data_IF_189439273308
#
_entry.id   IF_189439273308
#
_cell.length_a   1.000
_cell.length_b   1.000
_cell.length_c   1.000
_cell.angle_alpha   90.00
_cell.angle_beta   90.00
_cell.angle_gamma   90.00
#
_symmetry.space_group_name_H-M   'P 1'
#
loop_
_entity.id
_entity.type
_entity.pdbx_description
1 polymer ?
#
# COMPACT_ATOMS: atom_id res chain seq x y z
N UNK A 1 -11.21 -76.58 26.75
CA UNK A 1 -12.00 -75.12 27.07
C UNK A 1 -10.87 -74.43 26.24
N UNK A 2 -11.22 -73.33 25.78
CA UNK A 2 -10.57 -72.03 24.38
C UNK A 2 -9.99 -71.19 25.32
N UNK A 3 -8.72 -70.51 24.51
CA UNK A 3 -8.50 -69.18 24.11
C UNK A 3 -7.96 -68.26 25.56
N UNK A 4 -6.77 -67.38 25.43
CA UNK A 4 -6.52 -65.88 25.80
C UNK A 4 -5.22 -65.26 24.53
N UNK A 5 -5.45 -65.08 23.46
CA UNK A 5 -5.08 -64.04 22.49
C UNK A 5 -3.87 -63.18 23.83
N UNK A 6 -3.14 -62.82 22.88
CA UNK A 6 -1.87 -61.89 23.14
C UNK A 6 -2.53 -59.91 22.84
N UNK A 7 -2.65 -58.86 23.71
CA UNK A 7 -3.14 -57.73 23.19
C UNK A 7 -2.36 -57.15 22.29
N UNK A 8 -3.27 -56.80 21.45
CA UNK A 8 -2.36 -56.32 20.13
C UNK A 8 -2.41 -54.94 20.31
N UNK A 9 -1.41 -54.38 19.85
CA UNK A 9 -1.02 -52.99 19.45
C UNK A 9 -1.68 -52.13 19.01
N UNK A 10 -2.33 -50.96 19.12
CA UNK A 10 -3.45 -49.96 19.06
C UNK A 10 -2.65 -48.86 18.60
N UNK A 11 -1.66 -48.90 17.58
CA UNK A 11 -1.32 -47.30 17.14
C UNK A 11 -2.17 -46.95 16.36
N UNK A 12 -3.04 -46.51 16.61
CA UNK A 12 -3.91 -45.44 15.84
C UNK A 12 -3.32 -44.38 14.90
N UNK A 13 -3.49 -43.70 13.67
CA UNK A 13 -3.02 -43.25 12.85
C UNK A 13 -2.99 -41.61 13.12
N UNK A 14 -1.93 -41.06 13.96
CA UNK A 14 -1.84 -39.24 14.23
C UNK A 14 -2.48 -38.57 13.52
N UNK A 15 -3.29 -38.57 13.58
CA UNK A 15 -3.85 -37.09 13.39
C UNK A 15 -2.98 -35.84 13.08
N UNK A 16 -2.78 -35.18 12.15
CA UNK A 16 -1.76 -34.23 12.42
C UNK A 16 -2.62 -32.76 13.09
N UNK A 17 -2.63 -33.01 14.58
CA UNK A 17 -3.45 -31.97 15.43
C UNK A 17 -2.36 -30.99 15.10
N UNK A 18 -3.34 -29.54 14.60
CA UNK A 18 -3.57 -28.43 15.07
C UNK A 18 -2.25 -27.83 15.39
N UNK A 19 -0.77 -27.58 14.30
CA UNK A 19 -0.12 -26.67 14.54
C UNK A 19 -0.52 -25.27 14.63
N UNK A 20 -0.65 -24.94 15.57
CA UNK A 20 -0.64 -23.83 15.97
C UNK A 20 -0.02 -23.58 15.76
N UNK A 21 0.65 -22.33 15.08
CA UNK A 21 2.36 -21.28 15.36
C UNK A 21 2.25 -20.67 16.40
N UNK A 22 3.70 -21.57 16.93
CA UNK A 22 3.78 -21.21 18.41
C UNK A 22 4.63 -19.77 17.91
N UNK A 23 3.99 -18.71 18.61
CA UNK A 23 4.40 -17.55 18.48
C UNK A 23 6.12 -17.24 19.13
N UNK A 24 6.99 -17.92 18.71
CA UNK A 24 8.16 -17.19 19.32
C UNK A 24 8.65 -16.03 19.72
N UNK A 25 8.49 -15.99 21.15
CA UNK A 25 8.88 -14.55 21.59
C UNK A 25 10.29 -13.71 21.32
N UNK A 26 9.66 -12.91 20.77
CA UNK A 26 11.46 -12.15 20.30
C UNK A 26 12.15 -11.99 22.20
N UNK A 27 13.48 -12.44 22.07
CA UNK A 27 14.25 -12.69 22.95
C UNK A 27 14.18 -11.20 23.39
N UNK A 28 14.17 -11.23 24.68
CA UNK A 28 14.47 -9.34 25.21
C UNK A 28 16.08 -8.69 24.58
N UNK A 29 17.33 -9.99 24.29
CA UNK A 29 18.59 -8.97 23.47
C UNK A 29 18.22 -8.61 22.72
N UNK A 30 17.19 -9.37 21.33
CA UNK A 30 16.72 -9.10 19.93
C UNK A 30 16.20 -7.72 20.31
N UNK A 31 14.84 -7.81 21.59
CA UNK A 31 13.87 -6.41 21.54
C UNK A 31 14.78 -5.32 21.95
N UNK A 32 15.89 -5.30 22.85
CA UNK A 32 17.05 -4.91 23.05
C UNK A 32 17.59 -3.84 21.93
N UNK A 33 18.06 -4.64 21.01
CA UNK A 33 18.24 -4.24 19.93
C UNK A 33 17.87 -3.39 18.80
N UNK A 34 16.63 -4.18 19.20
CA UNK A 34 15.52 -3.33 17.86
C UNK A 34 15.00 -1.78 18.71
N UNK A 35 14.66 -2.00 20.06
CA UNK A 35 14.26 -0.74 20.48
C UNK A 35 15.67 0.61 20.16
N UNK A 36 16.88 0.10 20.43
CA UNK A 36 17.94 1.14 20.51
C UNK A 36 18.64 0.84 18.68
N UNK A 37 18.37 0.05 18.06
CA UNK A 37 19.05 0.23 16.53
C UNK A 37 18.58 1.71 15.79
N UNK A 38 19.42 2.25 15.40
CA UNK A 38 18.90 3.29 14.30
C UNK A 38 17.89 3.03 13.33
N UNK A 39 17.58 3.56 12.74
CA UNK A 39 16.46 3.47 11.31
C UNK A 39 17.30 2.72 10.16
N UNK A 40 18.15 3.47 10.11
CA UNK A 40 19.22 3.08 8.72
C UNK A 40 19.67 1.59 8.89
N UNK A 41 20.27 1.16 9.98
CA UNK A 41 20.87 -0.10 10.22
C UNK A 41 19.90 -1.03 9.82
N UNK A 42 18.40 -0.59 10.93
CA UNK A 42 17.29 -1.36 10.68
C UNK A 42 16.86 -2.04 9.09
N UNK A 43 16.84 -0.52 8.20
CA UNK A 43 16.57 -1.06 7.02
C UNK A 43 17.15 -1.69 6.40
N UNK A 44 18.84 -1.38 6.22
CA UNK A 44 20.18 -2.17 6.03
C UNK A 44 19.86 -3.85 6.32
N UNK A 45 19.77 -4.63 7.48
CA UNK A 45 19.31 -5.71 7.95
C UNK A 45 18.28 -6.02 7.83
N UNK A 46 17.19 -5.49 7.66
CA UNK A 46 16.00 -6.19 6.84
C UNK A 46 15.98 -5.89 5.48
N UNK A 47 16.39 -5.67 4.77
CA UNK A 47 16.83 -5.64 3.56
C UNK A 47 17.71 -6.88 3.04
N UNK A 48 19.00 -6.89 3.74
CA UNK A 48 20.11 -8.07 3.56
C UNK A 48 19.23 -9.52 4.02
N UNK A 49 17.96 -9.40 5.20
CA UNK A 49 17.96 -10.52 5.84
C UNK A 49 16.67 -10.86 4.29
N UNK A 50 16.06 -10.32 4.17
CA UNK A 50 14.90 -10.14 2.88
C UNK A 50 15.51 -11.01 1.93
N UNK A 51 16.91 -10.47 1.22
CA UNK A 51 17.55 -10.72 0.24
C UNK A 51 18.58 -12.10 0.55
N UNK A 52 18.68 -12.75 1.28
CA UNK A 52 19.51 -13.70 1.68
C UNK A 52 18.41 -14.78 2.39
N UNK A 53 17.15 -14.44 2.57
CA UNK A 53 16.08 -15.24 2.83
C UNK A 53 15.24 -15.95 1.87
N UNK A 54 14.96 -17.57 2.24
CA UNK A 54 13.83 -18.14 1.11
C UNK A 54 12.72 -16.83 1.30
N UNK A 55 11.72 -17.28 -0.10
CA UNK A 55 11.27 -16.21 -0.25
C UNK A 55 9.99 -16.01 0.89
N UNK A 56 9.85 -17.17 1.63
CA UNK A 56 8.78 -17.36 2.59
C UNK A 56 8.81 -16.27 3.59
N UNK A 57 9.95 -15.85 3.82
CA UNK A 57 10.54 -15.12 5.13
C UNK A 57 9.73 -13.37 4.49
N UNK A 58 10.07 -13.35 2.93
CA UNK A 58 9.69 -11.74 2.70
C UNK A 58 8.22 -11.75 2.74
N UNK A 59 7.42 -13.23 2.07
CA UNK A 59 5.67 -13.31 2.29
C UNK A 59 5.18 -13.22 3.89
N UNK A 60 6.12 -13.42 4.86
CA UNK A 60 5.83 -13.42 6.20
C UNK A 60 5.79 -12.28 6.57
N UNK A 61 6.83 -11.06 6.01
CA UNK A 61 7.25 -9.71 6.31
C UNK A 61 5.82 -8.69 6.42
N UNK A 62 5.95 -9.44 4.80
CA UNK A 62 4.54 -8.75 4.35
C UNK A 62 3.32 -8.50 4.54
N UNK A 63 2.91 -10.23 5.24
CA UNK A 63 2.05 -10.49 5.74
C UNK A 63 1.85 -9.79 7.16
N UNK A 64 2.96 -9.32 7.66
CA UNK A 64 3.01 -9.17 9.70
C UNK A 64 2.77 -7.43 9.42
N UNK A 65 3.12 -7.03 8.42
CA UNK A 65 3.39 -5.30 7.75
C UNK A 65 1.66 -5.09 7.57
N UNK A 66 0.84 -5.75 6.87
CA UNK A 66 -0.17 -5.49 6.33
C UNK A 66 -1.25 -5.58 7.29
N UNK A 67 -0.52 -6.82 9.02
CA UNK A 67 -1.27 -7.16 9.71
C UNK A 67 -1.65 -6.12 10.53
N UNK A 68 -0.07 -5.23 10.72
CA UNK A 68 -0.06 -4.10 11.35
C UNK A 68 -0.85 -2.90 10.99
N UNK A 69 -0.91 -2.81 9.56
CA UNK A 69 -1.89 -1.64 8.78
C UNK A 69 -2.86 -1.62 9.26
N UNK A 70 -3.61 -2.63 9.14
CA UNK A 70 -5.17 -2.98 9.40
C UNK A 70 -5.46 -2.72 10.77
N UNK A 71 -4.23 -2.97 11.80
CA UNK A 71 -4.93 -2.28 13.36
C UNK A 71 -4.30 -1.22 13.66
N UNK A 72 -3.92 -0.41 12.98
CA UNK A 72 -3.76 1.14 13.16
C UNK A 72 -4.54 2.03 12.00
N UNK A 73 -5.37 1.28 11.62
CA UNK A 73 -6.19 1.97 10.28
C UNK A 73 -5.86 2.86 9.53
N UNK A 74 -4.44 1.91 9.00
CA UNK A 74 -3.97 2.87 8.03
C UNK A 74 -4.41 2.58 6.44
N UNK A 75 -5.56 2.37 6.27
CA UNK A 75 -6.28 2.32 5.37
C UNK A 75 -7.56 3.28 5.57
N UNK A 76 -7.48 3.90 6.59
CA UNK A 76 -8.93 5.36 6.47
C UNK A 76 -8.31 6.12 5.81
N UNK A 77 -9.59 6.64 4.99
CA UNK A 77 -9.49 7.94 4.22
C UNK A 77 -8.93 9.24 5.07
N UNK A 78 -7.87 9.55 3.79
CA UNK A 78 -7.28 11.25 4.98
C UNK A 78 -8.62 12.38 4.69
N UNK A 79 -8.57 13.21 5.48
CA UNK A 79 -9.23 14.77 5.15
C UNK A 79 -8.11 14.97 4.11
N UNK A 80 -8.93 15.88 3.04
CA UNK A 80 -8.27 16.12 2.06
C UNK A 80 -8.35 17.99 2.45
N UNK A 81 -9.01 18.05 3.35
CA UNK A 81 -9.07 19.89 4.05
C UNK A 81 -7.29 20.17 3.93
N UNK A 82 -6.40 21.34 3.42
CA UNK A 82 -5.42 21.32 3.48
C UNK A 82 -4.15 20.74 2.84
N UNK A 83 -4.37 19.84 1.84
CA UNK A 83 -3.21 19.21 1.43
C UNK A 83 -2.68 20.17 0.58
N UNK A 84 -3.41 21.17 0.35
CA UNK A 84 -2.76 21.90 -0.66
C UNK A 84 -3.01 23.60 -0.04
N UNK A 85 -2.05 24.60 -0.15
CA UNK A 85 -2.16 25.91 0.27
C UNK A 85 -2.08 26.76 -0.81
N UNK A 86 -2.25 28.03 -0.53
CA UNK A 86 -1.66 28.94 -2.08
C UNK A 86 -0.49 28.95 -1.82
N UNK A 87 -0.32 29.44 -3.26
CA UNK A 87 1.43 29.37 -3.87
C UNK A 87 1.44 30.89 -3.83
N UNK A 88 3.21 31.01 -4.45
CA UNK A 88 3.95 31.59 -4.54
C UNK A 88 2.96 33.00 -5.64
N UNK A 89 2.75 32.28 -6.85
CA UNK A 89 2.14 33.22 -7.84
C UNK A 89 0.69 33.54 -7.47
N UNK A 90 0.25 34.42 -8.54
CA UNK A 90 -1.00 34.55 -8.94
C UNK A 90 -2.16 33.51 -8.87
N UNK A 91 -3.22 32.82 -7.92
CA UNK A 91 -3.93 31.79 -7.98
C UNK A 91 -3.11 30.43 -7.80
N UNK A 92 -2.45 30.32 -7.91
CA UNK A 92 -1.20 29.49 -8.05
C UNK A 92 -1.40 28.22 -6.55
N UNK A 93 -0.95 26.92 -6.57
CA UNK A 93 -1.14 25.70 -5.31
C UNK A 93 0.15 25.83 -4.50
N UNK A 94 0.51 25.18 -3.99
CA UNK A 94 1.45 24.27 -3.22
C UNK A 94 1.22 23.42 -2.35
N UNK A 95 1.97 22.44 -2.01
CA UNK A 95 2.18 21.24 -1.67
C UNK A 95 2.24 21.54 0.09
N UNK A 96 1.31 20.81 0.98
CA UNK A 96 1.41 20.97 2.27
C UNK A 96 2.67 19.90 2.70
N UNK A 97 2.72 19.87 3.89
CA UNK A 97 3.16 18.62 4.78
C UNK A 97 2.43 17.66 5.37
N UNK A 98 0.71 18.17 4.87
CA UNK A 98 0.24 17.19 5.19
C UNK A 98 -0.03 15.95 4.09
N UNK A 99 0.19 16.76 2.80
CA UNK A 99 0.21 15.68 1.65
C UNK A 99 0.87 14.99 2.34
N UNK A 100 2.32 15.41 2.32
CA UNK A 100 3.62 14.76 2.48
C UNK A 100 3.72 13.29 3.43
N UNK A 101 2.61 13.51 4.50
CA UNK A 101 2.05 12.66 5.91
C UNK A 101 0.76 11.48 4.92
N UNK A 102 0.53 12.10 4.10
CA UNK A 102 -0.33 11.50 3.34
C UNK A 102 0.34 10.31 2.39
N UNK A 103 1.20 11.22 1.33
CA UNK A 103 2.03 10.05 0.37
C UNK A 103 2.80 9.06 0.89
N UNK A 104 3.57 9.45 2.06
CA UNK A 104 4.45 8.09 2.94
C UNK A 104 3.39 7.33 3.52
N UNK A 105 1.92 7.48 4.00
CA UNK A 105 1.29 6.78 4.39
C UNK A 105 0.66 5.50 3.01
N UNK A 106 0.60 6.42 1.98
CA UNK A 106 0.39 5.76 0.86
C UNK A 106 1.07 4.98 0.53
N UNK A 107 2.51 5.27 -0.13
CA UNK A 107 3.52 4.26 -0.47
C UNK A 107 3.68 3.59 0.67
N UNK A 108 3.27 3.16 2.19
CA UNK A 108 3.59 2.26 2.97
C UNK A 108 2.38 1.24 2.53
N UNK A 109 1.46 1.56 2.09
CA UNK A 109 0.28 0.66 1.60
C UNK A 109 0.29 0.00 0.78
N UNK A 110 1.02 0.54 -0.63
CA UNK A 110 1.56 -0.25 -1.37
C UNK A 110 2.43 -1.02 -1.78
N UNK A 111 3.27 -0.80 -0.80
CA UNK A 111 4.66 -1.68 -0.88
C UNK A 111 4.77 -2.74 0.43
N UNK A 112 3.42 -3.03 1.06
CA UNK A 112 2.97 -3.88 1.93
C UNK A 112 2.50 -4.57 1.22
N UNK A 113 1.63 -4.68 -0.22
CA UNK A 113 0.53 -5.29 -1.03
C UNK A 113 -0.46 -5.45 -0.76
N UNK A 114 -1.04 -4.01 -0.48
CA UNK A 114 -2.45 -3.23 -0.07
C UNK A 114 -2.36 -2.24 -1.00
N UNK A 115 -2.36 -2.46 -2.63
CA UNK A 115 -2.38 -1.85 -3.63
C UNK A 115 -4.09 -1.01 -3.94
N UNK A 116 -5.06 -1.51 -3.66
CA UNK A 116 -6.29 -0.75 -3.36
C UNK A 116 -6.36 0.05 -2.51
N UNK A 117 -6.01 -0.17 -1.02
CA UNK A 117 -6.58 0.60 -0.15
C UNK A 117 -5.72 2.14 -0.90
N UNK A 118 -4.22 1.85 -1.34
CA UNK A 118 -3.71 3.09 -1.70
C UNK A 118 -4.26 3.42 -3.00
N UNK A 119 -5.14 3.61 -3.91
CA UNK A 119 -5.37 3.70 -4.93
C UNK A 119 -6.70 4.52 -4.60
N UNK A 120 -7.59 4.07 -3.44
CA UNK A 120 -8.27 4.78 -2.94
C UNK A 120 -8.10 6.12 -1.83
N UNK A 121 -7.05 6.10 -1.49
CA UNK A 121 -6.33 7.28 -1.11
C UNK A 121 -5.90 8.24 -2.02
N UNK A 122 -4.78 7.88 -3.16
CA UNK A 122 -4.30 8.26 -4.22
C UNK A 122 -5.80 9.28 -5.20
N UNK A 123 -7.20 8.35 -5.33
CA UNK A 123 -8.16 9.14 -5.61
C UNK A 123 -8.52 10.06 -5.07
N UNK A 124 -8.68 10.20 -3.26
CA UNK A 124 -9.00 11.29 -2.99
C UNK A 124 -7.78 12.72 -3.18
N UNK A 125 -6.35 12.32 -3.86
CA UNK A 125 -5.34 13.39 -3.41
C UNK A 125 -6.07 14.22 -5.22
N UNK A 126 -6.09 12.93 -5.99
CA UNK A 126 -6.30 13.68 -7.40
C UNK A 126 -7.06 14.47 -7.75
N UNK A 127 -8.35 13.63 -6.65
CA UNK A 127 -9.77 14.74 -6.71
C UNK A 127 -9.68 16.35 -6.07
N UNK A 128 -8.97 15.72 -5.12
CA UNK A 128 -8.47 17.56 -4.35
C UNK A 128 -7.54 18.77 -5.47
N UNK A 129 -6.90 17.96 -6.28
CA UNK A 129 -6.37 18.95 -7.79
C UNK A 129 -7.61 19.48 -8.64
N UNK A 130 -8.25 19.55 -8.21
CA UNK A 130 -9.43 20.05 -9.34
C UNK A 130 -9.82 21.25 -8.73
N UNK A 131 -9.58 22.41 -9.70
CA UNK A 131 -9.91 23.77 -9.38
C UNK A 131 -8.47 24.58 -9.20
N UNK A 132 -7.19 23.53 -8.97
CA UNK A 132 -6.07 24.20 -8.50
C UNK A 132 -5.06 24.13 -9.83
N UNK A 133 -4.09 25.52 -9.51
CA UNK A 133 -3.39 25.78 -10.72
C UNK A 133 -2.05 25.81 -10.05
N UNK A 134 -0.70 25.24 -11.14
CA UNK A 134 0.64 25.39 -10.75
C UNK A 134 1.36 26.01 -12.14
N UNK A 135 2.60 26.68 -11.28
CA UNK A 135 3.46 26.95 -12.65
C UNK A 135 4.43 25.61 -12.93
N UNK A 136 4.97 25.74 -14.14
CA UNK A 136 5.83 24.65 -14.38
C UNK A 136 7.50 24.89 -13.59
N UNK A 137 8.18 23.88 -13.15
CA UNK A 137 9.21 23.71 -12.47
C UNK A 137 9.04 23.65 -10.93
N UNK A 138 7.91 24.02 -10.84
CA UNK A 138 7.29 24.18 -9.00
C UNK A 138 7.28 22.98 -8.56
N UNK A 139 7.48 23.12 -6.83
CA UNK A 139 7.22 22.63 -6.09
C UNK A 139 5.91 21.81 -6.14
N UNK A 140 4.90 22.17 -6.71
CA UNK A 140 3.46 21.43 -6.63
C UNK A 140 3.39 20.42 -8.03
N UNK A 141 4.16 21.25 -9.27
CA UNK A 141 4.12 19.97 -10.62
C UNK A 141 5.12 19.10 -9.84
N UNK A 142 6.58 19.36 -8.95
CA UNK A 142 6.99 17.83 -8.58
C UNK A 142 6.65 16.95 -7.84
N UNK A 143 5.81 17.61 -7.47
CA UNK A 143 4.87 16.81 -6.08
C UNK A 143 3.31 16.13 -6.76
N UNK A 144 3.01 16.52 -7.77
CA UNK A 144 2.26 15.91 -9.13
C UNK A 144 2.66 14.42 -9.44
N UNK A 145 4.13 14.98 -10.47
CA UNK A 145 4.94 14.23 -11.01
C UNK A 145 5.43 12.70 -9.82
N UNK A 146 5.47 12.77 -8.81
CA UNK A 146 5.67 11.61 -7.41
C UNK A 146 4.56 11.02 -7.51
N UNK A 147 2.88 11.71 -7.17
CA UNK A 147 1.70 11.07 -7.45
C UNK A 147 1.61 10.15 -8.73
N UNK A 148 1.91 10.75 -9.57
CA UNK A 148 1.40 9.75 -10.90
C UNK A 148 2.72 8.79 -11.20
N UNK A 149 3.40 8.45 -10.30
CA UNK A 149 4.30 7.51 -10.02
C UNK A 149 4.10 6.85 -8.97
N UNK A 150 3.69 7.14 -7.97
CA UNK A 150 2.74 6.47 -7.07
C UNK A 150 1.29 5.66 -7.12
N UNK A 151 0.99 6.33 -8.22
CA UNK A 151 -0.42 5.83 -8.71
C UNK A 151 -0.23 5.00 -9.49
N UNK A 152 0.85 4.80 -10.43
CA UNK A 152 1.77 3.40 -11.09
C UNK A 152 2.11 2.11 -10.49
N UNK A 153 2.69 2.59 -9.42
CA UNK A 153 3.31 1.69 -8.16
C UNK A 153 1.92 0.77 -7.59
N UNK A 154 1.28 1.93 -7.20
CA UNK A 154 -0.22 1.20 -6.70
C UNK A 154 -1.28 0.36 -7.85
N UNK A 155 -1.01 0.72 -8.67
CA UNK A 155 -2.06 -0.23 -9.53
C UNK A 155 -1.21 -1.40 -9.84
N UNK A 156 0.58 -1.72 -10.20
CA UNK A 156 1.01 -2.69 -9.78
C UNK A 156 0.26 -3.44 -8.65
N UNK A 157 1.00 -2.76 -7.71
CA UNK A 157 0.66 -3.69 -6.28
C UNK A 157 -0.79 -4.41 -6.21
N UNK A 158 -1.80 -3.57 -7.01
CA UNK A 158 -3.11 -4.16 -6.88
C UNK A 158 -3.48 -5.11 -7.41
N UNK A 159 -2.67 -5.03 -9.03
CA UNK A 159 -2.73 -6.03 -9.70
C UNK A 159 -2.18 -7.44 -9.00
N UNK A 160 -1.13 -7.39 -8.33
CA UNK A 160 -0.50 -8.79 -7.28
C UNK A 160 -1.49 -8.86 -6.00
N UNK A 161 -2.22 -8.16 -5.61
CA UNK A 161 -3.04 -8.09 -4.67
C UNK A 161 -4.26 -8.93 -4.91
N UNK A 162 -4.94 -8.71 -6.21
CA UNK A 162 -6.26 -9.43 -7.11
C UNK A 162 -5.50 -10.54 -7.66
N UNK A 163 -4.38 -11.08 -7.94
CA UNK A 163 -3.78 -11.85 -8.58
C UNK A 163 -3.36 -13.33 -7.11
N UNK A 164 -3.14 -12.26 -6.22
CA UNK A 164 -2.91 -13.27 -5.15
C UNK A 164 -4.01 -13.77 -4.16
N UNK A 165 -4.99 -13.65 -4.63
CA UNK A 165 -6.45 -13.96 -4.11
C UNK A 165 -6.77 -13.25 -2.78
N UNK A 166 -5.98 -12.07 -2.26
CA UNK A 166 -6.16 -11.51 -1.04
C UNK A 166 -7.56 -10.33 -1.23
N UNK A 167 -8.16 -9.88 -2.60
CA UNK A 167 -9.04 -8.68 -2.05
C UNK A 167 -9.93 -9.81 -2.36
N UNK A 168 -10.72 -9.16 -1.00
CA UNK A 168 -12.14 -9.70 -0.40
C UNK A 168 -13.07 -9.60 -0.98
N UNK A 169 -13.50 -8.07 -1.40
CA UNK A 169 -15.14 -7.74 -2.16
C UNK A 169 -13.81 -6.83 -3.59
N UNK A 170 -14.13 -7.89 -4.78
CA UNK A 170 -13.88 -7.53 -6.18
C UNK A 170 -15.05 -6.38 -6.58
N UNK A 171 -15.99 -6.40 -5.98
CA UNK A 171 -16.75 -4.79 -6.55
C UNK A 171 -16.15 -3.88 -5.83
N UNK A 172 -16.19 -4.33 -4.27
CA UNK A 172 -15.59 -2.86 -3.93
C UNK A 172 -14.32 -2.29 -4.47
N UNK A 173 -13.37 -3.39 -4.98
CA UNK A 173 -12.31 -2.69 -4.90
C UNK A 173 -12.23 -2.75 -6.82
N UNK A 174 -13.19 -2.58 -7.42
CA UNK A 174 -13.50 -2.08 -9.24
C UNK A 174 -14.19 -0.87 -8.52
N UNK A 175 -14.47 -0.61 -7.76
CA UNK A 175 -15.17 0.71 -7.32
C UNK A 175 -14.48 1.62 -7.20
N UNK A 176 -13.40 1.37 -5.90
CA UNK A 176 -11.80 2.39 -6.01
C UNK A 176 -11.69 2.45 -7.23
N UNK A 177 -11.01 1.49 -8.37
CA UNK A 177 -10.34 2.02 -9.43
C UNK A 177 -11.32 3.31 -10.14
N UNK A 178 -12.37 2.65 -10.43
CA UNK A 178 -13.42 3.91 -11.38
C UNK A 178 -13.36 4.72 -10.58
N UNK A 179 -13.49 5.23 -9.40
CA UNK A 179 -13.24 6.61 -8.76
C UNK A 179 -11.85 6.93 -8.79
N UNK A 180 -10.65 6.48 -8.96
CA UNK A 180 -9.46 6.91 -9.18
C UNK A 180 -9.75 7.59 -11.04
N UNK A 181 -10.53 6.66 -11.35
CA UNK A 181 -9.90 6.78 -13.33
C UNK A 181 -11.50 8.13 -13.67
N UNK A 182 -12.02 8.35 -12.75
CA UNK A 182 -13.25 9.62 -12.81
C UNK A 182 -12.68 11.00 -12.54
N UNK A 183 -11.34 10.37 -10.89
CA UNK A 183 -10.49 11.39 -10.90
C UNK A 183 -9.81 12.20 -11.65
N UNK A 184 -8.99 11.49 -12.64
CA UNK A 184 -8.03 11.19 -13.34
C UNK A 184 -8.31 11.92 -14.17
N UNK A 185 -9.83 11.69 -14.58
CA UNK A 185 -10.24 12.55 -16.04
C UNK A 185 -11.03 13.49 -15.56
N UNK A 186 -11.52 14.11 -14.80
CA UNK A 186 -12.01 15.50 -13.93
C UNK A 186 -10.85 16.17 -13.70
N UNK A 187 -9.67 16.08 -13.39
CA UNK A 187 -8.17 16.76 -13.48
C UNK A 187 -7.70 17.12 -14.77
N UNK A 188 -7.75 16.12 -15.68
CA UNK A 188 -7.32 16.06 -17.02
C UNK A 188 -8.36 16.84 -17.80
N UNK A 189 -9.64 17.17 -17.44
CA UNK A 189 -10.42 18.37 -17.83
C UNK A 189 -10.05 19.62 -17.05
N UNK A 190 -10.29 19.69 -16.00
CA UNK A 190 -9.80 21.26 -15.43
C UNK A 190 -8.90 21.90 -15.61
N UNK A 191 -7.31 21.01 -15.46
CA UNK A 191 -6.19 21.37 -16.29
C UNK A 191 -6.53 22.11 -17.94
N UNK A 192 -7.16 21.55 -18.40
CA UNK A 192 -7.29 21.64 -20.18
C UNK A 192 -8.45 23.38 -20.22
N UNK A 193 -8.44 23.59 -19.13
CA UNK A 193 -9.30 24.91 -19.08
C UNK A 193 -8.41 25.72 -18.88
N UNK A 194 -7.40 25.61 -18.41
CA UNK A 194 -6.52 26.94 -17.90
C UNK A 194 -5.17 26.60 -18.52
N UNK A 195 -5.45 25.59 -19.77
CA UNK A 195 -3.73 25.50 -20.92
C UNK A 195 -2.69 24.96 -19.92
N UNK A 196 -2.82 24.26 -18.56
CA UNK A 196 -2.05 23.75 -18.18
C UNK A 196 -1.30 22.57 -18.53
N UNK A 197 -0.03 22.37 -18.07
CA UNK A 197 0.65 20.72 -18.28
C UNK A 197 0.21 19.76 -17.35
N UNK A 198 -1.07 18.79 -17.89
CA UNK A 198 -0.94 17.48 -17.48
C UNK A 198 -0.55 16.50 -16.74
N UNK A 199 -1.04 16.57 -14.79
CA UNK A 199 0.54 16.06 -14.44
C UNK A 199 0.53 14.08 -13.98
N UNK A 200 -0.69 13.47 -14.69
CA UNK A 200 -1.06 11.87 -14.62
C UNK A 200 -1.24 11.48 -16.07
N UNK A 201 -0.01 11.68 -16.64
CA UNK A 201 -0.54 10.98 -18.20
C UNK A 201 0.03 9.66 -17.73
N UNK A 202 0.78 9.27 -16.82
CA UNK A 202 1.07 8.00 -16.72
C UNK A 202 -0.04 6.70 -16.24
N UNK A 203 -0.65 7.81 -15.04
CA UNK A 203 -1.77 6.88 -14.59
C UNK A 203 -2.84 6.67 -15.16
N UNK A 204 -3.07 7.82 -16.23
CA UNK A 204 -3.96 7.86 -17.24
C UNK A 204 -4.23 6.41 -17.92
N UNK A 205 -2.55 6.88 -18.50
CA UNK A 205 -2.35 5.63 -19.26
C UNK A 205 -2.53 4.25 -19.43
N UNK A 206 -2.37 4.07 -17.88
CA UNK A 206 -2.11 2.38 -17.14
C UNK A 206 -3.78 2.12 -16.58
N UNK A 207 -4.27 3.17 -16.41
CA UNK A 207 -5.70 3.33 -16.32
C UNK A 207 -6.70 2.64 -17.69
N UNK A 208 -6.66 3.57 -18.78
CA UNK A 208 -6.97 2.88 -19.85
C UNK A 208 -6.89 1.63 -19.84
N UNK A 209 -5.65 0.85 -19.84
CA UNK A 209 -5.15 -0.84 -20.38
C UNK A 209 -5.58 -1.49 -19.07
N UNK A 210 -5.70 -1.01 -17.90
CA UNK A 210 -6.02 -1.84 -16.95
C UNK A 210 -7.51 -2.01 -16.89
N UNK A 211 -7.78 -3.84 -17.22
CA UNK A 211 -9.45 -4.01 -17.20
C UNK A 211 -9.26 -4.69 -15.98
N UNK A 212 -10.40 -4.49 -14.85
CA UNK A 212 -10.61 -5.40 -13.79
C UNK A 212 -12.32 -5.66 -13.72
#
# INVERSE_FOLDING_TARGET
MPAAEPPTSLAGPRTPRDARPVLGHVNLMVDTFIANANLEDLRAIVRGMLATSPPSVAQAFTSAARQRLLRVDATALPDTTGMFSPGSGEKTASPSEKLQGILIRTRTLYGSGMGIASLNILARIVSATVGLRWEEDSAMEDVLAKIDADISQAIQSSKEEIEGGRVVDMQAARGVIQELRSAVIESQMDVKKWDGAFPFERAASSLEYWRV
#
